data_IF_713717266454
#
_entry.id   IF_713717266454
#
_cell.length_a   1.000
_cell.length_b   1.000
_cell.length_c   1.000
_cell.angle_alpha   90.00
_cell.angle_beta   90.00
_cell.angle_gamma   90.00
#
_symmetry.space_group_name_H-M   'P 1'
#
loop_
_entity.id
_entity.type
_entity.pdbx_description
1 polymer ?
#
# COMPACT_ATOMS: atom_id res chain seq x y z
N UNK A 1 12.99 14.52 62.04
CA UNK A 1 12.56 13.82 63.89
C UNK A 1 13.54 13.80 64.18
N UNK A 2 13.59 13.93 65.91
CA UNK A 2 14.73 13.34 66.54
C UNK A 2 15.09 12.08 67.30
N UNK A 3 16.82 11.99 66.82
CA UNK A 3 17.34 11.04 67.10
C UNK A 3 17.99 11.34 68.44
N UNK A 4 17.34 10.20 69.27
CA UNK A 4 17.99 9.62 70.85
C UNK A 4 18.55 8.33 70.69
N UNK A 5 19.44 7.90 71.31
CA UNK A 5 19.88 6.85 71.69
C UNK A 5 21.00 6.40 70.97
N UNK A 6 22.11 6.20 71.20
CA UNK A 6 23.17 5.42 70.96
C UNK A 6 22.85 3.78 70.80
N UNK A 7 22.60 2.73 69.80
CA UNK A 7 22.52 1.58 69.99
C UNK A 7 23.53 0.92 68.70
N UNK A 8 24.31 0.26 68.83
CA UNK A 8 25.23 -0.39 67.80
C UNK A 8 24.72 -1.06 66.81
N UNK A 9 23.06 -1.48 67.12
CA UNK A 9 22.59 -2.00 65.80
C UNK A 9 22.27 -0.81 64.63
N UNK A 10 22.16 0.08 64.92
CA UNK A 10 21.74 1.14 64.10
C UNK A 10 22.65 1.99 62.64
N UNK A 11 23.49 1.53 63.26
CA UNK A 11 25.20 1.99 62.53
C UNK A 11 24.59 0.61 61.23
N UNK A 12 24.61 -0.44 61.66
CA UNK A 12 23.93 -1.75 60.35
C UNK A 12 23.45 -1.14 59.57
N UNK A 13 22.20 -0.91 60.17
CA UNK A 13 21.00 -0.45 58.93
C UNK A 13 21.40 0.65 58.40
N UNK A 14 21.41 1.45 58.60
CA UNK A 14 22.36 3.12 58.59
C UNK A 14 22.94 2.79 56.92
N UNK A 15 24.30 1.95 57.39
CA UNK A 15 24.77 1.71 56.16
C UNK A 15 24.35 0.41 55.12
N UNK A 16 23.42 -0.49 55.76
CA UNK A 16 22.30 -1.09 54.79
C UNK A 16 21.67 -0.27 53.77
N UNK A 17 21.10 1.04 54.14
CA UNK A 17 20.16 1.86 53.47
C UNK A 17 20.64 2.49 52.56
N UNK A 18 22.49 3.08 52.99
CA UNK A 18 22.86 3.71 52.08
C UNK A 18 23.65 2.83 50.71
N UNK A 19 23.75 1.36 51.20
CA UNK A 19 24.11 0.67 49.87
C UNK A 19 22.89 0.01 49.05
N UNK A 20 21.54 0.52 50.08
CA UNK A 20 20.56 0.27 48.87
C UNK A 20 20.33 1.76 48.14
N UNK A 21 20.18 2.06 48.47
CA UNK A 21 20.46 3.72 48.04
C UNK A 21 21.37 4.47 46.78
N UNK A 22 22.39 3.70 47.39
CA UNK A 22 23.38 3.99 46.21
C UNK A 22 23.12 3.00 44.95
N UNK A 23 22.47 1.78 44.83
CA UNK A 23 22.44 1.14 44.21
C UNK A 23 21.00 1.37 43.20
N UNK A 24 20.47 2.35 43.77
CA UNK A 24 19.24 2.73 42.22
C UNK A 24 19.58 3.27 41.67
N UNK A 25 20.55 4.50 41.73
CA UNK A 25 21.29 5.30 40.89
C UNK A 25 22.15 5.78 39.57
N UNK A 26 22.83 4.43 39.29
CA UNK A 26 23.49 4.21 38.30
C UNK A 26 22.38 3.00 36.98
N UNK A 27 21.32 3.07 36.74
CA UNK A 27 21.23 2.35 35.51
C UNK A 27 20.64 3.56 34.91
N UNK A 28 20.91 3.26 33.19
CA UNK A 28 20.45 4.31 32.09
C UNK A 28 19.10 3.73 32.21
N UNK A 29 18.36 4.57 31.74
CA UNK A 29 16.96 3.90 30.95
C UNK A 29 16.95 4.27 29.30
N UNK A 30 16.35 3.59 28.60
CA UNK A 30 16.04 3.63 27.29
C UNK A 30 15.03 3.74 26.81
N UNK A 31 14.54 4.70 26.32
CA UNK A 31 12.91 4.91 25.73
C UNK A 31 12.90 5.26 24.23
N UNK A 32 11.97 3.58 23.86
CA UNK A 32 11.74 3.60 22.39
C UNK A 32 10.49 3.77 22.18
N UNK A 33 10.50 3.92 20.60
CA UNK A 33 8.81 3.70 19.97
C UNK A 33 8.09 2.19 20.09
N UNK A 34 7.45 1.78 20.59
CA UNK A 34 6.54 0.86 20.58
C UNK A 34 6.52 0.12 19.17
N UNK A 35 6.54 0.29 17.86
CA UNK A 35 6.24 -0.02 16.52
C UNK A 35 6.45 1.03 15.60
N UNK A 36 7.38 0.40 14.95
CA UNK A 36 7.80 1.63 13.71
C UNK A 36 7.59 0.49 12.37
N UNK A 37 6.61 1.06 11.67
CA UNK A 37 6.18 0.51 10.12
C UNK A 37 6.89 1.63 9.08
N UNK A 38 7.61 -0.05 8.46
CA UNK A 38 8.56 0.65 7.07
C UNK A 38 7.34 0.23 5.87
N UNK A 39 7.40 0.87 4.98
CA UNK A 39 7.65 1.54 3.71
C UNK A 39 8.00 1.20 2.45
N UNK A 40 9.16 2.15 2.85
CA UNK A 40 10.04 1.82 1.70
C UNK A 40 11.31 1.32 2.36
N UNK A 41 11.39 0.70 2.75
CA UNK A 41 12.71 -0.55 3.22
C UNK A 41 13.82 -0.08 4.03
N UNK A 42 13.19 1.56 4.36
CA UNK A 42 14.18 2.37 5.10
C UNK A 42 13.55 2.45 6.37
N UNK A 43 14.20 3.08 7.75
CA UNK A 43 13.63 2.89 9.15
C UNK A 43 14.47 3.52 9.75
N UNK A 44 14.04 4.95 10.95
CA UNK A 44 14.70 5.24 11.34
C UNK A 44 14.12 5.19 12.89
N UNK A 45 14.73 4.59 13.38
CA UNK A 45 14.94 4.15 15.37
C UNK A 45 15.82 5.06 16.05
N UNK A 46 15.09 5.64 16.99
CA UNK A 46 15.58 6.50 17.59
C UNK A 46 15.29 5.78 19.23
N UNK A 47 16.45 6.32 19.92
CA UNK A 47 16.67 5.53 21.37
C UNK A 47 16.75 6.83 22.51
N UNK A 48 15.48 7.25 22.89
CA UNK A 48 15.92 8.28 24.42
C UNK A 48 16.46 7.73 25.43
N UNK A 49 17.36 8.37 26.02
CA UNK A 49 18.29 7.57 27.00
C UNK A 49 18.06 8.47 28.24
N UNK A 50 18.24 8.57 29.45
CA UNK A 50 17.90 9.43 30.84
C UNK A 50 18.92 10.60 30.87
N UNK A 51 20.11 9.86 30.76
CA UNK A 51 21.25 11.30 31.02
C UNK A 51 22.15 11.20 29.97
N UNK A 52 22.90 12.49 29.71
CA UNK A 52 23.28 13.38 28.59
C UNK A 52 24.52 12.15 28.54
N UNK A 53 24.56 11.67 27.85
CA UNK A 53 25.74 10.60 27.10
C UNK A 53 27.03 11.07 26.17
N UNK A 54 27.07 12.87 25.84
CA UNK A 54 28.06 13.16 25.02
C UNK A 54 28.88 13.74 25.43
N UNK A 55 29.05 13.77 26.89
CA UNK A 55 30.71 14.01 27.36
C UNK A 55 31.44 12.77 27.95
N UNK A 56 30.64 11.97 27.48
CA UNK A 56 31.44 10.35 28.00
C UNK A 56 31.37 9.31 26.63
N UNK A 57 32.52 8.44 26.60
CA UNK A 57 33.10 7.64 25.62
C UNK A 57 31.65 6.55 26.21
N UNK A 58 31.41 5.84 24.83
CA UNK A 58 30.00 5.20 25.41
C UNK A 58 29.38 4.65 24.03
N UNK A 59 29.74 3.09 23.97
CA UNK A 59 29.46 2.37 22.67
C UNK A 59 27.65 2.09 22.57
N UNK A 60 27.06 2.65 22.11
CA UNK A 60 25.64 2.27 21.70
C UNK A 60 25.56 0.77 20.48
N UNK A 61 24.43 -0.39 20.38
CA UNK A 61 24.53 -1.39 20.10
C UNK A 61 22.88 -1.43 19.62
N UNK A 62 22.61 -2.03 18.58
CA UNK A 62 21.02 -2.59 18.17
C UNK A 62 21.17 -3.59 18.36
N UNK A 63 20.20 -4.29 18.61
CA UNK A 63 20.44 -5.77 18.87
C UNK A 63 18.32 -6.33 18.16
N UNK A 64 18.90 -7.16 17.55
CA UNK A 64 17.56 -8.38 16.66
C UNK A 64 17.46 -9.35 17.65
N UNK A 65 15.80 -9.53 17.81
CA UNK A 65 15.11 -10.69 18.31
C UNK A 65 14.68 -10.50 19.71
N UNK A 66 13.98 -11.33 20.07
CA UNK A 66 13.49 -11.20 21.50
C UNK A 66 14.28 -12.07 22.33
N UNK A 67 15.77 -12.29 22.31
CA UNK A 67 16.78 -12.99 22.93
C UNK A 67 17.82 -11.99 22.89
N UNK A 68 18.21 -11.05 22.23
CA UNK A 68 18.76 -10.23 21.57
C UNK A 68 20.10 -10.93 21.32
N UNK A 69 20.06 -11.74 20.37
CA UNK A 69 20.67 -12.57 19.54
C UNK A 69 21.74 -12.59 18.85
N UNK A 70 21.10 -11.41 17.81
CA UNK A 70 22.12 -10.89 16.46
C UNK A 70 22.32 -9.21 16.46
N UNK A 71 23.24 -8.68 16.73
CA UNK A 71 23.85 -7.38 16.72
C UNK A 71 23.95 -6.82 15.80
N UNK A 72 23.08 -5.93 14.99
CA UNK A 72 22.71 -5.50 14.02
C UNK A 72 23.82 -4.48 13.54
N UNK A 73 23.77 -3.34 14.36
CA UNK A 73 24.52 -2.12 14.42
C UNK A 73 25.06 -1.71 15.45
N UNK A 74 26.60 -1.26 14.58
CA UNK A 74 27.42 -0.51 16.09
C UNK A 74 27.70 0.58 16.39
N UNK A 75 27.66 1.39 17.26
CA UNK A 75 28.49 2.97 17.25
C UNK A 75 29.31 3.12 18.34
N UNK A 76 30.68 3.26 18.15
CA UNK A 76 31.65 3.86 19.09
C UNK A 76 31.62 5.09 19.31
N UNK A 77 31.17 6.05 20.21
CA UNK A 77 31.53 6.95 20.26
C UNK A 77 32.30 7.66 21.20
N UNK A 78 33.64 8.57 20.89
CA UNK A 78 34.53 8.97 21.41
C UNK A 78 34.36 10.40 22.07
N UNK A 79 35.07 11.18 23.08
CA UNK A 79 34.87 12.26 23.15
C UNK A 79 35.40 12.90 22.13
N UNK A 80 35.93 12.87 21.01
CA UNK A 80 36.37 13.88 19.84
C UNK A 80 35.03 13.74 18.66
N UNK A 81 34.10 13.20 19.46
CA UNK A 81 32.64 13.26 18.43
C UNK A 81 32.77 12.69 17.30
N UNK A 82 33.86 11.42 17.05
CA UNK A 82 34.05 11.10 16.10
C UNK A 82 33.20 9.76 15.85
N UNK A 83 32.08 9.56 14.99
CA UNK A 83 30.92 8.29 14.97
C UNK A 83 31.43 7.50 13.78
N UNK A 84 31.65 6.54 14.10
CA UNK A 84 31.33 5.27 13.13
C UNK A 84 30.91 4.12 13.29
N UNK A 85 29.42 4.16 12.68
CA UNK A 85 28.52 3.13 12.51
C UNK A 85 29.36 2.11 12.01
N UNK A 86 29.15 0.66 12.52
CA UNK A 86 29.20 -0.46 11.66
C UNK A 86 28.03 -1.42 12.14
N UNK A 87 28.04 -2.12 11.19
CA UNK A 87 27.53 -3.47 10.65
C UNK A 87 27.75 -4.65 11.05
N UNK A 88 27.77 -5.83 11.11
CA UNK A 88 28.66 -7.10 11.82
C UNK A 88 27.81 -8.09 10.70
N UNK A 89 26.40 -7.43 10.10
CA UNK A 89 25.34 -8.66 10.13
C UNK A 89 25.12 -8.54 8.78
N UNK A 90 25.62 -7.70 8.02
CA UNK A 90 25.41 -7.38 6.53
C UNK A 90 23.89 -6.27 6.32
N UNK A 91 23.52 -6.04 7.44
CA UNK A 91 22.78 -4.42 7.91
C UNK A 91 23.36 -3.50 6.78
N UNK A 92 22.74 -2.72 6.10
CA UNK A 92 22.83 -1.23 5.68
C UNK A 92 22.83 -0.32 6.91
N UNK A 93 23.79 0.18 8.09
CA UNK A 93 23.59 0.81 8.95
C UNK A 93 24.15 2.04 8.96
N UNK A 94 23.52 3.37 9.43
CA UNK A 94 23.97 4.76 9.27
C UNK A 94 23.18 4.91 10.49
N UNK A 95 23.80 5.91 10.63
CA UNK A 95 22.84 6.92 12.56
C UNK A 95 23.51 8.32 12.78
N UNK A 96 22.62 9.09 13.36
CA UNK A 96 23.36 10.20 14.02
C UNK A 96 23.07 10.04 15.53
N UNK A 97 23.53 10.88 16.05
CA UNK A 97 23.85 10.90 17.67
C UNK A 97 23.52 12.41 17.87
N UNK A 98 22.19 12.74 18.64
CA UNK A 98 21.73 13.73 19.59
C UNK A 98 22.36 13.63 21.20
N UNK A 99 22.25 15.18 22.35
CA UNK A 99 22.21 15.09 23.35
C UNK A 99 22.02 13.82 24.47
N UNK A 100 20.66 13.37 23.72
CA UNK A 100 19.66 12.03 24.70
C UNK A 100 19.46 10.93 23.84
N UNK A 101 19.74 11.26 22.47
CA UNK A 101 18.89 9.99 21.89
C UNK A 101 20.25 9.88 20.56
N UNK A 102 19.91 8.42 20.25
CA UNK A 102 21.16 7.79 19.35
C UNK A 102 19.70 7.58 18.90
N UNK A 103 20.21 7.67 17.22
CA UNK A 103 19.31 7.24 15.81
C UNK A 103 20.10 6.74 15.19
N UNK A 104 19.09 5.69 14.62
CA UNK A 104 19.51 4.22 13.79
C UNK A 104 19.23 4.55 12.39
N UNK A 105 19.73 4.58 11.48
CA UNK A 105 19.21 4.73 10.13
C UNK A 105 19.42 3.16 9.59
N UNK A 106 18.23 2.03 9.66
CA UNK A 106 18.54 1.26 9.12
C UNK A 106 17.95 1.17 7.63
N UNK A 107 18.65 0.82 6.57
CA UNK A 107 18.57 0.95 4.86
C UNK A 107 18.48 -0.78 4.46
N UNK A 108 17.64 -0.58 3.41
CA UNK A 108 17.17 -1.70 2.32
C UNK A 108 16.92 -3.03 3.42
N UNK A 109 16.30 -3.02 4.12
CA UNK A 109 15.80 -4.16 5.01
C UNK A 109 14.85 -4.82 4.59
N UNK A 110 14.91 -6.01 4.79
CA UNK A 110 13.67 -7.29 4.01
C UNK A 110 12.56 -7.46 4.94
N UNK A 111 11.53 -8.07 4.02
CA UNK A 111 10.39 -8.42 4.98
C UNK A 111 10.55 -9.49 5.76
N UNK A 112 11.63 -10.83 5.85
CA UNK A 112 12.36 -11.56 6.70
C UNK A 112 12.99 -10.95 7.99
N UNK A 113 12.97 -9.35 7.91
CA UNK A 113 13.93 -9.19 9.17
C UNK A 113 13.10 -8.17 9.91
N UNK A 114 11.52 -8.33 9.87
CA UNK A 114 10.38 -8.15 10.46
C UNK A 114 10.80 -8.82 11.81
N UNK A 115 11.04 -7.57 13.30
CA UNK A 115 11.28 -8.34 14.13
C UNK A 115 11.15 -7.17 15.36
N UNK A 116 11.34 -7.62 16.76
CA UNK A 116 11.99 -6.89 18.13
C UNK A 116 13.02 -6.31 17.71
N UNK A 117 13.15 -5.24 18.08
CA UNK A 117 15.05 -4.71 18.37
C UNK A 117 14.93 -4.34 19.47
N UNK A 118 16.11 -4.24 20.41
CA UNK A 118 16.37 -3.57 21.56
C UNK A 118 18.00 -2.89 21.36
N UNK A 119 17.91 -1.46 22.01
CA UNK A 119 18.99 -0.88 22.39
C UNK A 119 19.44 -1.15 23.46
N UNK A 120 21.11 -1.55 23.26
CA UNK A 120 21.88 -1.19 24.15
C UNK A 120 22.60 -0.18 24.16
N UNK A 121 23.49 0.31 25.13
CA UNK A 121 23.74 1.86 25.71
C UNK A 121 25.12 1.34 26.64
N UNK A 122 26.11 1.04 26.29
CA UNK A 122 27.07 0.82 27.13
C UNK A 122 28.21 1.92 27.56
N UNK A 123 28.35 2.40 28.53
CA UNK A 123 29.22 3.37 28.98
C UNK A 123 30.36 3.02 29.63
N UNK A 124 31.33 3.47 28.72
CA UNK A 124 33.10 2.71 28.89
C UNK A 124 33.79 3.66 29.71
N UNK A 125 33.81 5.09 29.38
CA UNK A 125 35.06 6.21 30.19
C UNK A 125 33.52 7.58 30.64
N UNK A 126 34.14 8.31 31.39
CA UNK A 126 34.95 7.73 32.28
C UNK A 126 34.15 6.92 33.66
N UNK A 127 35.12 5.58 34.02
CA UNK A 127 34.50 4.79 34.74
C UNK A 127 33.49 5.13 36.33
N UNK A 128 32.97 4.55 36.32
CA UNK A 128 32.24 2.97 36.02
C UNK A 128 31.99 2.59 34.85
N UNK A 129 32.35 1.27 34.12
CA UNK A 129 31.57 0.94 33.41
C UNK A 129 30.07 0.67 33.66
N UNK A 130 29.27 1.14 32.67
CA UNK A 130 27.65 1.47 33.02
C UNK A 130 26.90 0.58 32.03
N UNK A 131 26.22 0.06 31.48
CA UNK A 131 24.88 -0.73 30.90
C UNK A 131 23.58 0.28 31.44
N UNK A 132 22.81 -0.11 29.99
CA UNK A 132 21.45 0.38 30.56
C UNK A 132 20.53 -0.77 30.92
N UNK A 133 19.44 -0.93 31.19
CA UNK A 133 18.28 -1.66 31.80
C UNK A 133 17.91 -1.92 30.35
N UNK A 134 17.69 -3.22 30.09
CA UNK A 134 16.60 -3.99 29.08
C UNK A 134 15.55 -2.81 28.70
N UNK A 135 15.65 -2.58 27.33
CA UNK A 135 14.10 -1.98 27.10
C UNK A 135 13.07 -2.51 26.73
N UNK A 136 12.26 -2.02 26.59
CA UNK A 136 10.74 -2.55 25.68
C UNK A 136 10.95 -3.37 25.26
N UNK A 137 11.78 -2.45 24.13
CA UNK A 137 11.99 -2.78 22.56
C UNK A 137 11.10 -1.93 21.59
N UNK A 138 11.49 -2.67 20.36
CA UNK A 138 10.62 -1.60 19.30
C UNK A 138 10.36 -2.35 18.12
N UNK A 139 9.05 -2.88 17.90
CA UNK A 139 9.02 -4.04 16.91
C UNK A 139 8.74 -3.59 14.95
N UNK A 140 9.68 -3.19 14.75
CA UNK A 140 10.05 -2.60 13.22
C UNK A 140 9.49 -3.82 12.20
N UNK A 141 8.13 -3.64 11.84
CA UNK A 141 7.15 -4.41 10.83
C UNK A 141 7.55 -3.65 9.32
N UNK A 142 7.93 -4.76 8.22
CA UNK A 142 8.47 -4.39 7.27
C UNK A 142 7.48 -4.76 6.19
N UNK A 143 6.81 -3.67 5.54
CA UNK A 143 5.50 -4.23 4.64
C UNK A 143 6.21 -4.99 4.01
N UNK A 144 5.52 -5.58 3.13
CA UNK A 144 5.55 -6.02 1.70
C UNK A 144 5.06 -5.19 0.78
N UNK A 145 6.11 -4.34 -0.24
CA UNK A 145 5.49 -3.72 -1.15
C UNK A 145 4.94 -4.37 -2.25
N UNK A 146 3.87 -5.33 -1.88
CA UNK A 146 2.88 -5.69 -2.43
C UNK A 146 2.50 -4.46 -3.83
N UNK A 147 3.16 -4.35 -4.95
CA UNK A 147 2.66 -4.18 -5.99
C UNK A 147 1.40 -5.01 -6.50
N UNK A 148 0.22 -4.32 -5.09
CA UNK A 148 -1.02 -4.39 -5.57
C UNK A 148 -0.89 -3.51 -6.76
N UNK A 149 -1.03 -3.90 -8.30
CA UNK A 149 -1.44 -3.14 -9.57
C UNK A 149 -2.44 -2.33 -8.84
N UNK A 150 -1.60 -1.13 -9.36
CA UNK A 150 -2.47 0.30 -9.05
C UNK A 150 -3.92 0.30 -9.12
N UNK A 151 -5.14 0.14 -8.61
CA UNK A 151 -6.40 0.15 -9.44
C UNK A 151 -6.46 0.89 -10.49
N UNK A 152 -6.30 0.44 -11.56
CA UNK A 152 -6.14 0.95 -12.88
C UNK A 152 -7.51 0.54 -13.69
N UNK A 153 -7.61 -0.76 -13.11
CA UNK A 153 -9.05 -1.34 -13.04
C UNK A 153 -10.57 -0.19 -13.24
N UNK A 154 -10.21 0.80 -12.11
CA UNK A 154 -11.24 1.35 -12.50
C UNK A 154 -11.38 2.29 -13.49
N UNK A 155 -10.35 3.11 -13.79
CA UNK A 155 -9.87 3.68 -14.57
C UNK A 155 -10.21 2.97 -16.26
N UNK A 156 -9.91 1.98 -16.53
CA UNK A 156 -10.00 1.28 -18.08
C UNK A 156 -11.56 0.63 -17.90
N UNK A 157 -12.18 0.47 -16.85
CA UNK A 157 -13.61 0.61 -16.46
C UNK A 157 -14.46 1.46 -17.10
N UNK A 158 -14.50 2.98 -16.16
CA UNK A 158 -14.70 3.83 -17.03
C UNK A 158 -14.77 4.10 -17.95
N UNK A 159 -13.49 3.75 -18.68
CA UNK A 159 -13.16 3.98 -20.30
C UNK A 159 -13.71 3.46 -21.18
N UNK A 160 -14.27 2.13 -20.80
CA UNK A 160 -14.93 0.41 -21.33
C UNK A 160 -16.64 1.03 -21.19
N UNK A 161 -16.73 1.70 -20.24
CA UNK A 161 -18.86 1.90 -20.10
C UNK A 161 -18.34 3.37 -20.67
N UNK A 162 -17.75 4.25 -20.78
CA UNK A 162 -17.42 4.88 -21.68
C UNK A 162 -17.72 4.62 -23.41
N UNK A 163 -17.01 3.98 -23.70
CA UNK A 163 -16.47 3.36 -24.93
C UNK A 163 -17.80 2.98 -25.82
N UNK A 164 -18.45 1.95 -24.58
CA UNK A 164 -19.52 1.03 -24.66
C UNK A 164 -20.99 2.16 -24.94
N UNK A 165 -21.21 3.68 -24.18
CA UNK A 165 -22.78 4.20 -24.25
C UNK A 165 -22.40 4.58 -25.34
N UNK A 166 -21.31 5.06 -26.00
CA UNK A 166 -21.10 5.99 -27.55
C UNK A 166 -21.64 5.53 -28.38
N UNK A 167 -21.11 3.57 -28.54
CA UNK A 167 -21.30 2.46 -29.51
C UNK A 167 -22.93 2.58 -29.70
N UNK A 168 -23.54 2.43 -28.18
CA UNK A 168 -24.84 2.00 -28.09
C UNK A 168 -25.81 3.57 -28.57
N UNK A 169 -25.46 4.89 -28.64
CA UNK A 169 -26.13 5.49 -28.98
C UNK A 169 -25.67 6.23 -30.26
N UNK A 170 -24.87 5.47 -31.06
CA UNK A 170 -24.73 5.74 -32.52
C UNK A 170 -25.42 4.60 -33.18
N UNK A 171 -25.78 3.39 -32.48
CA UNK A 171 -26.74 2.41 -32.96
C UNK A 171 -27.74 3.05 -33.01
N UNK A 172 -28.39 3.97 -31.98
CA UNK A 172 -29.67 4.07 -31.71
C UNK A 172 -29.74 5.50 -33.03
N UNK A 173 -29.22 6.32 -33.28
CA UNK A 173 -29.19 7.29 -34.41
C UNK A 173 -29.31 6.56 -35.61
N UNK A 174 -28.35 5.38 -35.82
CA UNK A 174 -28.80 4.45 -37.01
C UNK A 174 -29.98 4.25 -37.26
N UNK A 175 -30.41 3.29 -35.80
CA UNK A 175 -31.62 2.39 -36.48
C UNK A 175 -32.76 3.90 -36.34
N UNK A 176 -32.72 4.67 -35.31
CA UNK A 176 -33.99 6.21 -35.93
C UNK A 176 -33.95 6.58 -37.37
N UNK A 177 -32.58 6.48 -38.04
CA UNK A 177 -32.59 6.93 -39.61
C UNK A 177 -33.14 5.99 -40.58
N UNK A 178 -32.37 4.54 -40.09
CA UNK A 178 -32.98 3.73 -41.14
C UNK A 178 -34.78 3.96 -41.00
N UNK A 179 -34.85 3.49 -39.45
CA UNK A 179 -36.60 3.77 -39.78
C UNK A 179 -37.62 4.73 -40.12
N UNK A 180 -37.19 6.15 -40.57
CA UNK A 180 -37.35 6.99 -41.09
C UNK A 180 -37.46 6.78 -42.41
N UNK A 181 -36.11 6.50 -43.05
CA UNK A 181 -36.34 6.53 -44.20
C UNK A 181 -36.33 5.22 -45.13
N UNK A 182 -37.00 3.92 -44.15
CA UNK A 182 -38.12 2.83 -44.52
C UNK A 182 -39.56 3.85 -44.30
N UNK A 183 -39.78 4.21 -43.47
CA UNK A 183 -41.44 4.95 -43.40
C UNK A 183 -41.58 5.85 -44.38
N UNK A 184 -40.95 6.34 -45.02
CA UNK A 184 -40.68 7.32 -45.63
C UNK A 184 -41.13 6.81 -47.39
N UNK A 185 -40.29 5.88 -47.75
CA UNK A 185 -40.17 4.97 -48.79
C UNK A 185 -41.55 4.25 -48.63
N UNK A 186 -42.21 3.97 -47.70
CA UNK A 186 -43.76 2.88 -47.36
C UNK A 186 -44.39 3.56 -47.89
N UNK A 187 -44.30 5.20 -47.06
CA UNK A 187 -45.48 6.32 -47.41
C UNK A 187 -45.28 6.35 -48.89
N UNK A 188 -44.35 6.93 -49.57
CA UNK A 188 -44.15 7.18 -51.10
C UNK A 188 -44.56 6.47 -51.93
N UNK A 189 -44.14 4.71 -51.40
CA UNK A 189 -44.67 3.72 -52.60
C UNK A 189 -46.47 3.90 -52.57
N UNK A 190 -47.42 3.88 -50.58
CA UNK A 190 -48.86 3.76 -50.73
C UNK A 190 -49.01 4.84 -51.56
N UNK A 191 -48.59 6.28 -51.34
CA UNK A 191 -48.78 7.58 -52.50
C UNK A 191 -49.11 7.08 -53.90
N UNK A 192 -47.93 6.59 -54.24
CA UNK A 192 -48.30 6.28 -55.75
C UNK A 192 -48.96 5.35 -56.00
N UNK A 193 -49.99 4.43 -55.16
CA UNK A 193 -50.94 3.21 -55.51
C UNK A 193 -51.99 4.40 -55.50
N UNK A 194 -52.20 5.46 -54.64
CA UNK A 194 -53.44 5.95 -54.44
C UNK A 194 -53.96 6.91 -55.72
N UNK A 195 -52.98 7.35 -56.38
CA UNK A 195 -53.59 8.78 -57.51
C UNK A 195 -52.92 8.20 -58.67
N UNK A 196 -53.59 7.01 -59.14
CA UNK A 196 -53.53 7.15 -61.05
C UNK A 196 -54.89 8.04 -61.61
N UNK A 197 -54.53 9.44 -61.75
CA UNK A 197 -55.45 10.25 -62.09
C UNK A 197 -55.82 9.34 -63.31
N UNK A 198 -57.04 8.45 -63.62
CA UNK A 198 -57.20 8.07 -64.87
C UNK A 198 -58.01 9.74 -65.17
N UNK A 199 -57.54 9.81 -66.85
CA UNK A 199 -58.01 10.96 -67.74
C UNK A 199 -58.67 10.02 -68.50
N UNK A 200 -59.98 10.29 -68.63
CA UNK A 200 -60.83 9.66 -69.50
C UNK A 200 -60.35 8.94 -70.72
N UNK A 201 -60.33 8.33 -70.94
CA UNK A 201 -59.58 7.56 -71.98
C UNK A 201 -60.66 8.07 -73.49
N UNK A 202 -60.86 8.68 -74.16
CA UNK A 202 -61.42 9.42 -75.42
C UNK A 202 -61.68 7.80 -75.92
N UNK A 203 -63.08 7.53 -76.42
CA UNK A 203 -63.93 7.02 -77.33
C UNK A 203 -63.09 6.90 -78.38
N UNK A 204 -62.32 6.02 -79.18
CA UNK A 204 -61.55 5.78 -79.96
C UNK A 204 -61.34 4.07 -81.00
N UNK A 205 -61.70 4.34 -81.99
CA UNK A 205 -62.94 3.31 -82.66
C UNK A 205 -62.52 1.72 -82.37
N UNK A 206 -63.69 0.78 -82.50
CA UNK A 206 -63.47 -0.53 -82.48
C UNK A 206 -62.54 -1.67 -82.98
N UNK A 207 -62.37 -2.59 -82.59
CA UNK A 207 -62.22 -4.13 -82.78
C UNK A 207 -60.71 -4.22 -82.74
N UNK A 208 -60.31 -5.16 -81.91
CA UNK A 208 -60.29 -6.79 -82.28
C UNK A 208 -60.49 -8.07 -81.57
N UNK A 209 -60.72 -8.88 -81.81
CA UNK A 209 -61.26 -9.69 -80.99
C UNK A 209 -59.57 -10.65 -80.37
N UNK A 210 -60.00 -10.63 -79.40
CA UNK A 210 -58.81 -11.23 -78.43
C UNK A 210 -59.25 -12.90 -77.94
N UNK A 211 -58.97 -13.71 -78.52
CA UNK A 211 -58.87 -15.55 -78.17
C UNK A 211 -58.24 -15.82 -77.29
N UNK A 212 -58.53 -16.79 -75.70
CA UNK A 212 -57.83 -17.52 -75.18
C UNK A 212 -57.66 -18.91 -75.43
N UNK A 213 -56.34 -18.97 -75.96
CA UNK A 213 -55.39 -20.63 -76.15
C UNK A 213 -55.14 -20.92 -75.01
N UNK A 214 -55.71 -21.86 -74.09
CA UNK A 214 -55.35 -22.56 -73.44
C UNK A 214 -55.39 -24.07 -73.69
N UNK A 215 -54.11 -24.78 -73.78
CA UNK A 215 -54.19 -25.99 -74.43
C UNK A 215 -54.82 -26.99 -72.91
N UNK A 216 -55.34 -27.99 -73.17
CA UNK A 216 -55.72 -28.87 -72.50
C UNK A 216 -54.34 -29.85 -72.22
N UNK A 217 -54.20 -30.45 -70.82
CA UNK A 217 -53.54 -31.69 -70.26
C UNK A 217 -54.04 -32.58 -70.02
N UNK A 218 -53.61 -33.87 -70.71
CA UNK A 218 -54.42 -35.04 -70.76
C UNK A 218 -53.45 -35.57 -69.75
N UNK A 219 -54.13 -36.03 -68.26
CA UNK A 219 -53.55 -37.21 -67.65
C UNK A 219 -53.94 -38.48 -67.53
N UNK A 220 -53.32 -38.44 -68.74
CA UNK A 220 -53.20 -40.78 -69.17
C UNK A 220 -51.72 -41.48 -69.45
N UNK A 221 -50.99 -40.95 -68.46
CA UNK A 221 -49.66 -41.90 -67.59
C UNK A 221 -49.43 -41.92 -66.42
N UNK A 222 -49.60 -42.97 -65.32
CA UNK A 222 -49.21 -43.66 -64.64
C UNK A 222 -49.93 -44.15 -63.66
N UNK A 223 -49.83 -45.91 -64.08
CA UNK A 223 -50.39 -47.00 -63.50
C UNK A 223 -50.16 -47.98 -64.12
N UNK A 224 -49.63 -49.44 -63.80
CA UNK A 224 -49.14 -49.60 -62.35
C UNK A 224 -47.68 -50.00 -62.12
#
# INVERSE_FOLDING_TARGET
FVCFGDQPSLRYFYLLCQNLAVHRENKILVKQSPMLVVDNNDVTLSCRYSHNLLSKEFRASLYKGVNSDVEVCVVNVNFSYQLQFHSNVGFNCDGNLDNETVTFYLRNLHVNQTDIYFCRIEVMYPPPYLDNEKSNGTIIHVKEKHLCPDQETPKLLWVLIGGAGVLFLYGLVVTVALCIIWKNSKRNRLLQSDYMNMTPRRLGPTRKHYQPYAPARDFAAYSP
#
